data_IF_888507433863
#
_entry.id   IF_888507433863
#
_cell.length_a   1.000
_cell.length_b   1.000
_cell.length_c   1.000
_cell.angle_alpha   90.00
_cell.angle_beta   90.00
_cell.angle_gamma   90.00
#
_symmetry.space_group_name_H-M   'P 1'
#
loop_
_entity.id
_entity.type
_entity.pdbx_description
1 polymer ?
#
# COMPACT_ATOMS: atom_id res chain seq x y z
N UNK A 1 16.10 11.11 -65.39
CA UNK A 1 17.04 10.33 -64.24
C UNK A 1 16.22 10.52 -63.12
N UNK A 2 15.92 9.10 -62.45
CA UNK A 2 14.76 8.72 -60.92
C UNK A 2 16.35 8.12 -60.65
N UNK A 3 16.46 8.76 -59.11
CA UNK A 3 17.19 8.43 -58.06
C UNK A 3 16.22 7.23 -57.49
N UNK A 4 17.52 6.29 -57.61
CA UNK A 4 16.65 4.67 -56.79
C UNK A 4 17.23 5.01 -55.87
N UNK A 5 16.05 5.18 -54.84
CA UNK A 5 16.07 5.44 -53.36
C UNK A 5 17.37 3.97 -52.54
N UNK A 6 17.99 3.44 -52.50
CA UNK A 6 19.14 2.28 -51.83
C UNK A 6 18.30 1.84 -50.79
N UNK A 7 17.14 0.89 -50.41
CA UNK A 7 16.15 0.73 -49.50
C UNK A 7 17.08 0.40 -48.01
N UNK A 8 18.61 0.31 -48.25
CA UNK A 8 19.64 -0.04 -46.65
C UNK A 8 19.63 1.40 -46.06
N UNK A 9 20.07 2.53 -46.94
CA UNK A 9 19.52 3.57 -45.95
C UNK A 9 18.22 4.41 -45.58
N UNK A 10 17.32 3.77 -46.24
CA UNK A 10 15.98 4.41 -45.59
C UNK A 10 15.35 3.60 -44.05
N UNK A 11 15.90 2.05 -44.36
CA UNK A 11 15.94 0.67 -42.85
C UNK A 11 16.75 1.71 -41.86
N UNK A 12 17.89 2.05 -42.04
CA UNK A 12 19.30 2.37 -41.61
C UNK A 12 18.44 3.78 -40.31
N UNK A 13 17.62 4.77 -41.21
CA UNK A 13 17.65 5.81 -40.42
C UNK A 13 15.74 5.93 -40.03
N UNK A 14 14.97 4.55 -40.29
CA UNK A 14 14.31 4.28 -39.73
C UNK A 14 14.14 3.63 -37.67
N UNK A 15 15.40 2.82 -37.92
CA UNK A 15 16.04 2.27 -36.98
C UNK A 15 16.44 3.31 -35.60
N UNK A 16 17.47 4.24 -37.05
CA UNK A 16 18.11 5.41 -35.59
C UNK A 16 16.95 6.20 -35.05
N UNK A 17 16.02 6.42 -35.88
CA UNK A 17 14.87 7.55 -34.94
C UNK A 17 14.21 6.63 -34.16
N UNK A 18 14.19 5.13 -34.17
CA UNK A 18 13.33 4.47 -32.94
C UNK A 18 14.17 4.44 -31.35
N UNK A 19 15.73 3.98 -32.30
CA UNK A 19 16.33 4.40 -30.62
C UNK A 19 16.46 6.07 -30.30
N UNK A 20 16.26 6.76 -30.89
CA UNK A 20 16.28 8.27 -30.40
C UNK A 20 14.38 8.77 -29.50
N UNK A 21 13.78 7.59 -29.71
CA UNK A 21 12.17 7.36 -29.04
C UNK A 21 12.50 6.30 -27.70
N UNK A 22 13.45 5.84 -26.98
CA UNK A 22 13.67 5.41 -26.15
C UNK A 22 12.89 6.37 -25.05
N UNK A 23 11.73 5.35 -24.80
CA UNK A 23 11.12 5.16 -23.39
C UNK A 23 12.01 5.78 -22.69
N UNK A 24 11.74 6.83 -21.69
CA UNK A 24 12.35 7.09 -20.44
C UNK A 24 11.88 6.02 -19.38
N UNK A 25 12.23 4.94 -19.56
CA UNK A 25 11.58 4.13 -17.98
C UNK A 25 12.04 4.83 -16.94
N UNK A 26 11.97 5.69 -16.26
CA UNK A 26 12.47 5.99 -14.98
C UNK A 26 12.04 4.69 -14.18
N UNK A 27 13.22 3.68 -13.85
CA UNK A 27 12.97 2.86 -12.46
C UNK A 27 13.57 3.79 -11.67
N UNK A 28 12.99 4.46 -10.89
CA UNK A 28 13.29 5.23 -9.12
C UNK A 28 13.39 4.38 -8.41
N UNK A 29 14.20 4.23 -7.38
CA UNK A 29 13.76 3.83 -6.14
C UNK A 29 12.91 4.78 -5.83
N UNK A 30 11.65 3.79 -4.60
CA UNK A 30 10.27 5.02 -4.69
C UNK A 30 10.76 6.12 -3.68
N UNK A 31 11.31 5.98 -2.83
CA UNK A 31 11.98 7.29 -2.10
C UNK A 31 12.51 8.18 -2.50
N UNK A 32 13.14 8.55 -3.74
CA UNK A 32 13.68 9.09 -4.82
C UNK A 32 12.54 9.53 -6.09
N UNK A 33 11.63 8.90 -6.28
CA UNK A 33 10.62 9.73 -6.93
C UNK A 33 10.35 11.42 -6.43
N UNK A 34 10.13 12.06 -7.24
CA UNK A 34 10.76 13.66 -6.65
C UNK A 34 9.22 13.89 -6.00
N UNK A 35 7.95 13.47 -6.36
CA UNK A 35 6.59 13.48 -5.83
C UNK A 35 6.45 13.47 -4.55
N UNK A 36 7.28 12.34 -3.87
CA UNK A 36 7.09 11.48 -3.03
C UNK A 36 8.93 11.50 -2.10
N UNK A 37 9.75 12.01 -2.42
CA UNK A 37 10.48 12.44 -1.77
C UNK A 37 10.82 13.67 -0.14
N UNK A 38 9.74 14.19 -0.11
CA UNK A 38 9.42 15.03 0.86
C UNK A 38 8.31 14.21 1.50
N UNK A 39 7.25 13.04 1.26
CA UNK A 39 6.44 12.18 2.08
C UNK A 39 6.77 10.81 2.21
N UNK A 40 7.61 10.69 2.94
CA UNK A 40 8.31 8.97 3.39
C UNK A 40 6.65 8.36 3.18
N UNK A 41 5.59 8.50 3.98
CA UNK A 41 4.53 8.12 3.98
C UNK A 41 3.99 7.28 3.00
N UNK A 42 3.64 8.18 1.72
CA UNK A 42 3.78 7.61 0.61
C UNK A 42 4.20 6.99 -0.27
N UNK A 43 5.70 6.21 -0.03
CA UNK A 43 6.44 5.66 0.05
C UNK A 43 6.11 3.77 -0.40
N UNK A 44 5.77 3.66 -1.43
CA UNK A 44 5.37 2.36 -2.00
C UNK A 44 6.62 1.46 -2.05
N UNK A 45 6.91 0.61 -1.59
CA UNK A 45 8.64 0.38 -1.41
C UNK A 45 8.21 -1.54 -2.58
N UNK A 46 6.77 -1.78 -2.47
CA UNK A 46 6.41 -3.01 -3.62
C UNK A 46 5.08 -3.14 -3.31
N UNK A 47 4.75 -3.70 -4.90
CA UNK A 47 3.63 -4.33 -4.64
C UNK A 47 3.60 -6.09 -5.68
N UNK A 48 2.88 -6.64 -5.03
CA UNK A 48 3.17 -8.58 -5.06
C UNK A 48 1.32 -8.78 -5.63
N UNK A 49 1.37 -9.30 -6.60
CA UNK A 49 -0.09 -10.00 -7.53
C UNK A 49 0.31 -11.22 -7.55
N UNK A 50 -0.73 -11.70 -7.00
CA UNK A 50 -0.87 -13.85 -7.16
C UNK A 50 -2.12 -14.17 -7.22
N UNK A 51 -1.96 -15.19 -7.90
CA UNK A 51 -2.95 -16.27 -7.40
C UNK A 51 -3.21 -16.49 -5.92
N UNK A 52 -4.48 -16.63 -5.22
CA UNK A 52 -3.55 -17.11 -3.75
C UNK A 52 -3.52 -18.81 -3.17
N UNK A 53 -2.79 -18.95 -2.75
CA UNK A 53 -2.26 -20.25 -2.94
C UNK A 53 -3.31 -21.13 -1.46
N UNK A 54 -4.47 -20.28 -1.23
CA UNK A 54 -5.15 -20.98 -0.48
C UNK A 54 -6.41 -21.16 -0.87
N UNK A 55 -6.84 -20.59 -2.16
CA UNK A 55 -7.97 -20.23 -3.23
C UNK A 55 -7.58 -20.16 -4.71
N UNK A 56 -7.29 -20.52 -5.28
CA UNK A 56 -6.70 -20.69 -6.47
C UNK A 56 -7.94 -20.11 -7.91
N UNK A 57 -8.71 -19.36 -7.31
CA UNK A 57 -9.88 -18.65 -7.64
C UNK A 57 -9.84 -16.88 -7.55
N UNK A 58 -9.25 -17.08 -6.61
CA UNK A 58 -8.68 -15.65 -5.98
C UNK A 58 -7.66 -15.08 -6.31
N UNK A 59 -7.02 -14.05 -6.20
CA UNK A 59 -6.04 -13.08 -5.84
C UNK A 59 -5.41 -12.16 -5.02
N UNK A 60 -4.24 -12.28 -4.90
CA UNK A 60 -3.94 -12.28 -3.37
C UNK A 60 -3.35 -10.77 -3.91
N UNK A 61 -3.23 -9.54 -3.25
CA UNK A 61 -2.56 -8.68 -3.55
C UNK A 61 -1.84 -8.22 -2.30
N UNK A 62 -0.34 -7.42 -2.31
CA UNK A 62 -0.22 -7.17 -1.28
C UNK A 62 0.89 -5.64 -1.92
N UNK A 63 0.61 -4.26 -1.08
CA UNK A 63 0.95 -3.15 -1.13
C UNK A 63 1.53 -2.97 -0.11
N UNK A 64 3.30 -2.71 -0.29
CA UNK A 64 4.21 -2.55 0.85
C UNK A 64 4.02 -0.78 0.80
N UNK A 65 4.20 -0.26 1.88
CA UNK A 65 4.59 1.04 2.18
C UNK A 65 5.54 1.26 3.16
N UNK A 66 6.43 2.02 3.46
CA UNK A 66 6.84 2.46 4.33
C UNK A 66 8.35 1.10 4.64
N UNK A 67 9.46 1.44 4.59
CA UNK A 67 10.45 0.72 4.49
C UNK A 67 10.73 0.03 5.63
N UNK A 68 11.35 -0.92 5.82
CA UNK A 68 11.51 -1.92 6.95
C UNK A 68 11.55 -1.40 8.39
N UNK A 69 11.07 -1.44 9.73
CA UNK A 69 11.53 -0.86 10.92
C UNK A 69 11.58 -2.07 11.60
N UNK A 70 12.31 -1.85 12.46
CA UNK A 70 13.22 -2.72 13.25
C UNK A 70 12.65 -2.63 14.68
N UNK A 71 12.40 -3.91 15.55
CA UNK A 71 11.68 -4.02 16.54
C UNK A 71 12.13 -3.35 18.19
N UNK A 72 13.41 -3.18 17.88
CA UNK A 72 14.40 -2.55 18.96
C UNK A 72 14.80 -1.28 18.49
N UNK A 73 13.92 -0.56 17.31
CA UNK A 73 14.27 1.06 16.72
C UNK A 73 13.54 1.91 17.45
N UNK A 74 12.74 1.32 18.67
CA UNK A 74 12.24 2.52 19.29
C UNK A 74 12.37 3.46 19.46
N UNK A 75 12.09 4.75 20.40
CA UNK A 75 10.67 4.37 20.91
C UNK A 75 9.31 5.20 19.83
N UNK A 76 9.64 5.22 19.05
CA UNK A 76 8.64 5.61 17.96
C UNK A 76 8.64 4.44 16.69
N UNK A 77 7.54 4.04 16.16
CA UNK A 77 7.10 3.92 15.00
C UNK A 77 6.50 4.13 13.76
N UNK A 78 6.78 4.13 12.31
CA UNK A 78 5.63 4.90 11.53
C UNK A 78 4.73 3.62 11.50
N UNK A 79 3.60 4.61 10.65
CA UNK A 79 2.29 3.94 10.66
C UNK A 79 1.72 4.91 9.43
N UNK A 80 0.97 4.34 8.78
CA UNK A 80 -0.43 5.23 7.59
C UNK A 80 -0.44 6.85 7.86
N UNK A 81 -0.05 7.63 6.67
CA UNK A 81 -0.12 8.95 6.81
C UNK A 81 -1.75 9.28 6.57
N UNK A 82 -2.69 10.47 7.17
CA UNK A 82 -3.92 10.82 7.03
C UNK A 82 -4.38 11.18 5.99
N UNK A 83 -2.96 11.96 5.09
CA UNK A 83 -3.51 12.98 4.11
C UNK A 83 -3.28 12.07 2.93
N UNK A 84 -2.97 11.29 2.90
CA UNK A 84 -2.31 10.32 1.26
C UNK A 84 -3.31 9.18 1.10
N UNK A 85 -4.10 9.27 -0.03
CA UNK A 85 -5.17 8.40 -0.65
C UNK A 85 -3.82 7.01 -1.04
N UNK A 86 -4.17 6.05 -0.33
CA UNK A 86 -3.57 4.71 -0.75
C UNK A 86 -4.40 3.92 -1.67
N UNK A 87 -3.92 3.87 -2.91
CA UNK A 87 -4.82 3.35 -3.90
C UNK A 87 -4.03 1.99 -4.68
N UNK A 88 -4.67 0.97 -5.09
CA UNK A 88 -4.12 -0.02 -5.60
C UNK A 88 -5.73 0.09 -7.06
N UNK A 89 -4.61 0.13 -8.11
CA UNK A 89 -5.49 0.05 -9.38
C UNK A 89 -5.36 -1.12 -9.91
N UNK A 90 -6.08 -1.47 -10.80
CA UNK A 90 -6.55 -3.00 -11.33
C UNK A 90 -6.99 -2.59 -13.05
N UNK A 91 -5.99 -3.14 -14.17
CA UNK A 91 -6.29 -3.07 -15.36
C UNK A 91 -6.72 -4.66 -15.46
N UNK A 92 -7.87 -5.26 -15.75
CA UNK A 92 -8.34 -6.56 -15.60
C UNK A 92 -8.71 -7.08 -17.15
N UNK A 93 -8.74 -5.69 -17.90
CA UNK A 93 -9.21 -6.39 -19.27
C UNK A 93 -8.96 -4.94 -20.16
N UNK A 94 -7.50 -5.52 -20.81
CA UNK A 94 -6.69 -4.97 -21.87
C UNK A 94 -7.74 -3.94 -22.93
N UNK A 95 -8.50 -4.24 -23.08
CA UNK A 95 -9.82 -3.77 -24.36
C UNK A 95 -10.30 -2.36 -23.85
N UNK A 96 -10.63 -2.59 -22.66
CA UNK A 96 -10.95 -1.37 -21.72
C UNK A 96 -9.73 -0.20 -21.25
N UNK A 97 -10.01 1.24 -22.11
CA UNK A 97 -9.11 1.94 -21.61
C UNK A 97 -9.62 2.35 -19.97
N UNK A 98 -8.56 2.15 -19.11
CA UNK A 98 -8.73 2.70 -17.51
C UNK A 98 -8.15 1.78 -16.78
N UNK A 99 -8.95 2.17 -15.15
CA UNK A 99 -8.72 0.96 -14.04
C UNK A 99 -10.43 0.12 -14.54
N UNK A 100 -10.69 -1.15 -14.40
CA UNK A 100 -11.80 -1.86 -14.23
C UNK A 100 -12.08 -1.44 -12.23
N UNK A 101 -11.29 -1.78 -11.72
CA UNK A 101 -11.35 -1.58 -10.24
C UNK A 101 -9.91 -0.65 -9.71
N UNK A 102 -10.44 -0.50 -8.18
CA UNK A 102 -9.87 1.26 -7.81
C UNK A 102 -10.15 0.59 -6.25
N UNK A 103 -9.10 -0.05 -5.74
CA UNK A 103 -9.50 0.00 -3.98
C UNK A 103 -8.61 1.19 -3.33
N UNK A 104 -9.37 1.88 -2.46
CA UNK A 104 -8.67 3.19 -1.77
C UNK A 104 -8.32 3.03 -0.36
N UNK A 105 -7.96 3.33 0.18
CA UNK A 105 -7.40 3.30 1.58
C UNK A 105 -7.36 4.56 2.03
N UNK A 106 -7.88 5.02 3.04
CA UNK A 106 -8.04 6.33 4.13
C UNK A 106 -7.70 6.09 5.24
N UNK A 107 -6.26 7.05 5.81
CA UNK A 107 -6.28 6.38 7.14
C UNK A 107 -6.70 7.70 8.23
N UNK A 108 -7.20 7.07 9.30
CA UNK A 108 -7.09 7.90 10.41
C UNK A 108 -6.23 7.72 11.55
N UNK A 109 -5.83 8.83 12.55
CA UNK A 109 -5.12 8.63 13.52
C UNK A 109 -5.81 9.65 15.08
N UNK A 110 -5.53 8.45 16.24
CA UNK A 110 -6.06 9.19 17.70
C UNK A 110 -5.09 8.74 18.75
N UNK A 111 -4.73 9.66 20.21
CA UNK A 111 -4.13 8.86 20.65
C UNK A 111 -4.99 8.61 21.83
N UNK A 112 -5.48 7.22 22.30
CA UNK A 112 -6.23 7.15 23.24
C UNK A 112 -6.23 7.57 24.49
N UNK A 113 -4.35 7.64 25.10
CA UNK A 113 -4.19 8.12 26.51
C UNK A 113 -3.55 9.13 25.70
N UNK A 114 -4.17 10.32 26.59
CA UNK A 114 -4.15 11.77 26.25
C UNK A 114 -2.67 12.18 27.13
N UNK A 115 -2.73 11.53 28.67
CA UNK A 115 -1.68 11.54 29.46
C UNK A 115 -0.76 11.09 29.60
N UNK A 116 -0.04 10.56 28.29
CA UNK A 116 1.30 9.52 28.46
C UNK A 116 1.58 10.02 27.08
N UNK A 117 2.83 9.40 26.93
CA UNK A 117 3.83 9.59 25.23
C UNK A 117 4.11 8.00 25.37
N UNK A 118 3.95 7.13 26.03
CA UNK A 118 4.16 5.56 25.53
C UNK A 118 2.75 5.57 24.53
N UNK A 119 3.55 5.08 23.76
CA UNK A 119 2.33 4.09 22.52
C UNK A 119 1.50 2.93 22.70
N UNK A 120 1.92 2.23 23.84
CA UNK A 120 1.00 1.28 24.94
C UNK A 120 1.24 1.44 25.96
N UNK A 121 0.06 1.25 26.47
CA UNK A 121 -0.01 1.62 28.09
C UNK A 121 -1.06 1.39 29.11
N UNK A 122 -1.80 0.58 30.02
CA UNK A 122 -3.11 0.32 30.48
C UNK A 122 -4.02 0.16 29.38
N UNK A 123 -3.92 -0.48 28.45
CA UNK A 123 -5.02 -1.25 27.74
C UNK A 123 -5.17 -0.16 26.45
N UNK A 124 -4.56 1.19 26.49
CA UNK A 124 -4.63 1.88 25.35
C UNK A 124 -3.26 1.49 24.68
N UNK A 125 -3.80 2.29 23.27
CA UNK A 125 -2.53 2.50 22.25
C UNK A 125 -2.72 3.97 21.76
N UNK A 126 -1.45 4.55 21.92
CA UNK A 126 -1.46 5.70 21.43
C UNK A 126 -0.68 5.57 19.80
N UNK A 127 -1.25 7.03 18.92
CA UNK A 127 -1.30 6.39 17.45
C UNK A 127 -2.09 5.58 17.54
N UNK A 128 -3.45 5.14 17.89
CA UNK A 128 -4.00 4.81 17.47
C UNK A 128 -4.46 4.76 15.25
N UNK A 129 -4.22 3.90 14.73
CA UNK A 129 -4.95 4.08 13.70
C UNK A 129 -5.85 3.43 13.01
N UNK A 130 -7.10 3.69 12.37
CA UNK A 130 -7.85 2.92 11.71
C UNK A 130 -7.86 3.61 10.35
N UNK A 131 -8.89 2.68 9.10
CA UNK A 131 -8.66 3.04 7.98
C UNK A 131 -10.06 3.01 7.57
N UNK A 132 -10.21 3.51 6.76
CA UNK A 132 -11.55 3.57 5.65
C UNK A 132 -11.69 2.96 4.35
N UNK A 133 -11.85 1.71 3.89
CA UNK A 133 -11.72 1.18 2.44
C UNK A 133 -12.57 1.79 1.49
N UNK A 134 -12.36 2.04 0.17
CA UNK A 134 -13.35 2.22 -0.94
C UNK A 134 -12.68 1.35 -2.22
N UNK A 135 -13.67 0.91 -2.80
CA UNK A 135 -13.93 0.89 -4.15
C UNK A 135 -14.52 1.16 -5.19
N UNK A 136 -13.76 1.58 -6.27
CA UNK A 136 -14.35 2.19 -7.40
C UNK A 136 -14.51 1.02 -8.45
N UNK A 137 -15.40 0.87 -9.17
CA UNK A 137 -15.92 -0.17 -10.71
C UNK A 137 -16.01 0.88 -12.10
N UNK A 138 -15.76 1.92 -11.64
CA UNK A 138 -15.71 2.59 -12.98
C UNK A 138 -14.93 3.86 -13.25
N UNK A 139 -13.84 3.40 -13.32
CA UNK A 139 -12.67 3.98 -13.21
C UNK A 139 -12.66 5.06 -13.00
N UNK A 140 -13.00 5.01 -11.06
CA UNK A 140 -12.87 6.36 -10.26
C UNK A 140 -14.07 7.38 -10.06
N UNK A 141 -14.78 7.37 -11.00
CA UNK A 141 -15.68 8.11 -10.83
C UNK A 141 -17.00 8.24 -9.77
N UNK A 142 -16.93 7.40 -9.30
CA UNK A 142 -17.73 6.59 -8.18
C UNK A 142 -17.28 5.67 -6.92
N UNK A 143 -17.49 5.80 -5.72
CA UNK A 143 -16.37 4.92 -4.58
C UNK A 143 -17.64 4.27 -3.67
N UNK A 144 -17.82 3.20 -3.94
CA UNK A 144 -18.90 2.37 -2.76
C UNK A 144 -17.60 1.63 -1.31
N UNK A 145 -18.17 2.75 -0.28
CA UNK A 145 -17.65 2.13 0.82
C UNK A 145 -17.79 0.73 1.44
N UNK A 146 -16.82 0.15 1.60
CA UNK A 146 -16.41 -1.53 1.88
C UNK A 146 -16.10 -1.98 3.24
N UNK A 147 -15.11 -0.86 4.02
CA UNK A 147 -14.96 -1.07 5.01
C UNK A 147 -15.05 0.36 5.96
N UNK A 148 -15.71 0.26 6.92
CA UNK A 148 -15.19 1.78 7.69
C UNK A 148 -14.68 1.17 9.61
N UNK A 149 -14.05 2.15 9.81
CA UNK A 149 -13.52 1.89 11.02
C UNK A 149 -12.24 0.78 11.00
N UNK A 150 -11.75 0.43 9.99
CA UNK A 150 -10.94 -0.72 9.50
C UNK A 150 -9.71 -0.76 11.01
N UNK A 151 -9.45 -1.82 11.49
CA UNK A 151 -8.18 -1.86 12.27
C UNK A 151 -6.79 -1.98 12.10
N UNK A 152 -6.15 -1.08 12.50
CA UNK A 152 -4.43 -1.44 12.03
C UNK A 152 -3.64 -1.59 13.42
N UNK A 153 -3.43 -2.67 13.48
CA UNK A 153 -3.05 -3.15 14.92
C UNK A 153 -1.78 -2.89 15.16
N UNK A 154 -1.09 -2.39 16.31
CA UNK A 154 0.08 -1.62 16.68
C UNK A 154 1.07 -2.59 15.95
N UNK A 155 2.26 -1.91 16.48
CA UNK A 155 3.77 -2.65 15.60
C UNK A 155 3.52 -3.69 17.15
N UNK A 156 4.82 -4.71 16.76
CA UNK A 156 5.25 -5.60 17.86
C UNK A 156 6.65 -4.52 18.94
N UNK A 157 6.00 -4.03 19.85
CA UNK A 157 7.17 -3.41 20.67
C UNK A 157 7.61 -4.45 21.93
N UNK A 158 6.76 -5.58 21.68
CA UNK A 158 7.51 -6.77 23.00
C UNK A 158 6.95 -6.95 24.22
N UNK A 159 6.76 -8.03 24.35
CA UNK A 159 5.98 -8.92 26.12
C UNK A 159 5.88 -7.73 27.22
N UNK A 160 6.53 -6.69 27.29
CA UNK A 160 6.07 -5.61 27.95
C UNK A 160 5.01 -4.47 27.74
N UNK A 161 4.75 -4.39 26.35
CA UNK A 161 3.87 -3.29 25.76
C UNK A 161 2.73 -4.42 25.22
N UNK A 162 3.08 -5.75 24.99
CA UNK A 162 1.95 -6.34 23.96
C UNK A 162 1.39 -6.78 25.24
N UNK A 163 1.91 -8.18 26.11
CA UNK A 163 1.40 -8.97 26.72
C UNK A 163 1.27 -8.88 28.46
N UNK A 164 1.46 -7.85 29.01
CA UNK A 164 1.79 -7.39 30.71
C UNK A 164 0.67 -6.83 30.44
N UNK A 165 -0.09 -6.71 31.54
CA UNK A 165 -1.28 -6.09 32.62
C UNK A 165 -0.74 -4.19 32.68
N UNK A 166 0.54 -3.45 32.08
CA UNK A 166 0.54 -2.25 32.25
C UNK A 166 0.71 -2.25 30.51
N UNK A 167 0.70 -3.30 29.79
CA UNK A 167 0.53 -2.97 28.13
C UNK A 167 -1.13 -3.28 27.68
N UNK A 168 -1.23 -3.82 26.64
CA UNK A 168 -2.70 -4.42 26.05
C UNK A 168 -2.89 -5.52 26.69
N UNK A 169 -2.43 -6.49 27.42
CA UNK A 169 -2.84 -7.24 28.18
C UNK A 169 -3.39 -8.61 27.43
N UNK A 170 -2.83 -8.85 26.33
CA UNK A 170 -3.24 -10.11 24.80
C UNK A 170 -1.87 -10.30 24.51
N UNK A 171 -2.13 -11.79 23.78
CA UNK A 171 -1.33 -11.73 23.05
C UNK A 171 -1.25 -11.22 21.31
N UNK A 172 0.29 -10.69 20.82
CA UNK A 172 0.07 -10.51 19.53
C UNK A 172 -0.64 -10.84 18.40
N UNK A 173 -0.55 -12.59 18.16
CA UNK A 173 -1.29 -12.71 17.24
C UNK A 173 -2.85 -12.61 17.21
N UNK A 174 -3.54 -12.52 17.99
CA UNK A 174 -4.59 -12.02 18.28
C UNK A 174 -5.03 -10.81 17.97
N UNK A 175 -4.01 -9.76 17.95
CA UNK A 175 -4.16 -8.35 17.52
C UNK A 175 -4.18 -8.53 15.56
N UNK A 176 -3.11 -9.18 15.48
CA UNK A 176 -3.14 -9.86 14.03
C UNK A 176 -4.33 -10.08 13.47
N UNK A 177 -4.59 -11.51 14.18
CA UNK A 177 -6.08 -11.64 13.70
C UNK A 177 -7.20 -10.84 13.73
N UNK A 178 -7.36 -10.31 14.74
CA UNK A 178 -8.49 -9.43 14.59
C UNK A 178 -8.48 -8.44 13.61
N UNK A 179 -7.34 -7.94 13.48
CA UNK A 179 -7.58 -6.48 12.03
C UNK A 179 -7.35 -7.22 10.70
N UNK A 180 -7.61 -8.71 10.59
CA UNK A 180 -8.07 -9.27 9.05
C UNK A 180 -9.15 -9.30 9.29
N UNK A 181 -10.20 -8.49 8.19
CA UNK A 181 -11.34 -7.89 8.30
C UNK A 181 -12.24 -8.40 6.69
N UNK A 182 -13.50 -8.96 6.74
CA UNK A 182 -13.83 -9.58 5.64
C UNK A 182 -15.07 -7.89 5.22
N UNK A 183 -14.35 -7.60 4.12
CA UNK A 183 -15.32 -6.16 3.61
C UNK A 183 -16.84 -6.72 3.60
N UNK A 184 -17.57 -5.70 2.82
CA UNK A 184 -18.81 -5.62 2.59
C UNK A 184 -19.11 -6.21 1.01
N UNK A 185 -18.34 -6.07 0.23
CA UNK A 185 -17.85 -6.74 -1.05
C UNK A 185 -17.40 -7.86 -1.05
N UNK A 186 -16.87 -9.18 0.02
CA UNK A 186 -16.76 -10.32 -0.22
C UNK A 186 -15.12 -10.20 0.16
N UNK A 187 -14.31 -9.19 0.35
CA UNK A 187 -12.62 -8.80 -0.25
C UNK A 187 -12.16 -9.12 1.30
N UNK A 188 -10.98 -10.14 1.44
CA UNK A 188 -10.84 -10.23 3.30
C UNK A 188 -9.43 -9.07 2.94
N UNK A 189 -9.25 -8.04 4.00
CA UNK A 189 -8.75 -7.62 4.14
C UNK A 189 -7.26 -7.63 5.35
N UNK A 190 -6.48 -6.68 5.07
CA UNK A 190 -5.42 -6.47 6.47
C UNK A 190 -4.70 -5.18 6.18
N UNK A 191 -4.42 -4.53 6.81
CA UNK A 191 -4.11 -3.40 7.05
C UNK A 191 -2.60 -3.31 8.11
N UNK A 192 -1.60 -3.13 8.48
CA UNK A 192 -0.83 -3.19 9.21
C UNK A 192 0.96 -3.76 9.17
N UNK A 193 1.90 -4.27 10.06
CA UNK A 193 2.72 -3.86 10.15
C UNK A 193 2.70 -5.72 9.69
N UNK A 194 4.02 -6.34 8.86
CA UNK A 194 4.39 -7.74 8.49
C UNK A 194 5.56 -7.69 9.66
N UNK A 195 5.20 -8.74 10.41
CA UNK A 195 6.51 -9.42 11.12
C UNK A 195 7.02 -10.87 10.89
#
# INVERSE_FOLDING_TARGET
MKQILNPFKTWASLLCLMALTGIQAFASSHREAPLIANDPLADNTDLYAFRSPDDPNTITIIANYIPAQLPFGGPNYYTFGENIRYEIHIDNDYSVPGDEIIYRFTFHRENEGLSTFFNIRLGAQNLKTTYTMERSMDGGATFDLLIMDGIVPPPNIGPRSIESAVGLNTDYESLISQAIMMSSGGERVYCGPAD
#
